data_IF_541222503975
#
_entry.id   IF_541222503975
#
_cell.length_a   1.000
_cell.length_b   1.000
_cell.length_c   1.000
_cell.angle_alpha   90.00
_cell.angle_beta   90.00
_cell.angle_gamma   90.00
#
_symmetry.space_group_name_H-M   'P 1'
#
loop_
_entity.id
_entity.type
_entity.pdbx_description
1 polymer ?
#
# COMPACT_ATOMS: atom_id res chain seq x y z
N UNK A 1 30.93 -0.71 -4.41
CA UNK A 1 30.97 0.64 -3.89
C UNK A 1 29.98 1.51 -2.83
N UNK A 2 30.14 1.84 -2.53
CA UNK A 2 29.59 3.06 -1.70
C UNK A 2 28.51 3.52 -1.62
N UNK A 3 28.19 3.76 -3.28
CA UNK A 3 27.30 4.11 -3.99
C UNK A 3 26.36 3.19 -4.53
N UNK A 4 26.86 1.87 -3.92
CA UNK A 4 25.99 0.78 -4.58
C UNK A 4 24.66 0.59 -3.44
N UNK A 5 25.51 0.60 -2.08
CA UNK A 5 25.50 0.65 -0.65
C UNK A 5 24.12 1.23 -0.50
N UNK A 6 24.11 2.63 -0.58
CA UNK A 6 23.18 3.59 -0.85
C UNK A 6 22.17 3.82 -1.50
N UNK A 7 22.40 3.40 -2.37
CA UNK A 7 21.33 3.18 -3.63
C UNK A 7 20.38 1.87 -3.12
N UNK A 8 21.10 1.10 -2.38
CA UNK A 8 20.54 -0.54 -2.18
C UNK A 8 19.44 -0.34 -0.91
N UNK A 9 19.89 0.30 0.31
CA UNK A 9 19.38 1.13 1.79
C UNK A 9 18.08 1.94 1.12
N UNK A 10 18.96 3.17 -0.01
CA UNK A 10 17.33 3.94 -0.24
C UNK A 10 15.90 3.53 -0.86
N UNK A 11 16.55 2.55 -1.65
CA UNK A 11 15.41 1.53 -1.99
C UNK A 11 14.79 0.86 -0.99
N UNK A 12 15.08 0.04 -0.44
CA UNK A 12 14.68 -0.67 0.92
C UNK A 12 14.19 -0.18 1.42
N UNK A 13 14.15 1.40 2.29
CA UNK A 13 13.76 2.40 2.93
C UNK A 13 12.51 2.86 2.17
N UNK A 14 12.43 3.47 1.00
CA UNK A 14 11.32 3.62 0.34
C UNK A 14 10.44 2.54 0.02
N UNK A 15 10.72 1.43 -0.53
CA UNK A 15 9.70 0.00 -0.15
C UNK A 15 9.02 -0.04 1.24
N UNK A 16 9.48 0.32 1.56
CA UNK A 16 9.20 -0.28 3.27
C UNK A 16 7.86 0.93 3.95
N UNK A 17 8.59 2.48 3.47
CA UNK A 17 7.37 3.20 3.71
C UNK A 17 6.03 3.18 2.96
N UNK A 18 6.22 2.60 1.68
CA UNK A 18 4.99 2.87 0.67
C UNK A 18 4.43 1.59 1.29
N UNK A 19 4.85 0.57 1.88
CA UNK A 19 4.39 -0.97 2.47
C UNK A 19 3.31 -0.45 3.65
N UNK A 20 3.99 0.23 3.92
CA UNK A 20 3.15 0.71 5.50
C UNK A 20 2.30 2.01 4.93
N UNK A 21 2.34 2.34 4.11
CA UNK A 21 1.06 2.93 3.69
C UNK A 21 0.15 2.58 2.91
N UNK A 22 0.07 1.79 2.48
CA UNK A 22 -0.83 0.43 2.00
C UNK A 22 -0.97 -0.39 3.46
N UNK A 23 -0.79 -0.30 4.60
CA UNK A 23 -1.16 -0.95 5.36
C UNK A 23 -2.26 0.11 6.24
N UNK A 24 -1.45 1.30 6.16
CA UNK A 24 -2.62 2.41 6.43
C UNK A 24 -3.69 2.90 6.23
N UNK A 25 -3.78 2.42 4.40
CA UNK A 25 -4.81 2.49 3.86
C UNK A 25 -5.67 1.43 4.25
N UNK A 26 -5.28 -0.02 4.66
CA UNK A 26 -6.35 -0.45 4.24
C UNK A 26 -6.71 -0.73 5.89
N UNK A 27 -6.30 -0.36 7.07
CA UNK A 27 -6.61 0.25 8.33
C UNK A 27 -8.01 0.92 8.22
N UNK A 28 -7.69 1.98 7.59
CA UNK A 28 -8.46 2.96 7.39
C UNK A 28 -10.03 2.44 6.60
N UNK A 29 -9.73 1.58 5.69
CA UNK A 29 -10.88 1.37 4.82
C UNK A 29 -11.97 0.52 5.99
N UNK A 30 -11.34 -0.07 7.30
CA UNK A 30 -12.20 -0.83 8.00
C UNK A 30 -13.32 0.27 8.71
N UNK A 31 -12.84 1.45 9.02
CA UNK A 31 -13.77 2.72 9.54
C UNK A 31 -14.78 2.58 8.61
N UNK A 32 -15.97 2.98 9.18
CA UNK A 32 -17.36 3.39 8.07
C UNK A 32 -17.08 4.72 7.92
N UNK A 33 -16.08 5.61 8.55
CA UNK A 33 -16.43 7.48 8.07
C UNK A 33 -14.69 7.80 8.83
N UNK A 34 -14.01 7.39 7.44
CA UNK A 34 -12.53 7.63 8.22
C UNK A 34 -11.83 9.25 7.74
N UNK A 35 -11.31 9.91 8.63
CA UNK A 35 -10.93 11.19 8.06
C UNK A 35 -10.54 11.12 6.75
N UNK A 36 -11.25 12.29 5.61
CA UNK A 36 -11.17 12.35 4.56
C UNK A 36 -9.77 13.07 4.22
N UNK A 37 -9.16 14.26 4.65
CA UNK A 37 -8.13 14.98 5.15
C UNK A 37 -6.91 13.81 5.07
N UNK A 38 -6.65 12.15 5.60
CA UNK A 38 -5.82 11.34 5.51
C UNK A 38 -6.13 10.60 4.79
N UNK A 39 -7.08 9.73 4.18
CA UNK A 39 -8.00 9.35 3.46
C UNK A 39 -7.49 9.51 1.75
N UNK A 40 -7.48 10.87 1.65
CA UNK A 40 -7.52 11.13 0.40
C UNK A 40 -5.93 10.96 -0.19
N UNK A 41 -4.94 11.74 0.24
CA UNK A 41 -3.73 11.83 -0.12
C UNK A 41 -3.28 10.33 -0.23
N UNK A 42 -3.38 9.24 0.87
CA UNK A 42 -3.06 7.50 0.97
C UNK A 42 -4.01 7.18 -0.45
N UNK A 43 -5.23 7.64 -0.65
CA UNK A 43 -5.83 6.75 -2.00
C UNK A 43 -4.82 7.26 -3.24
N UNK A 44 -4.35 8.61 -3.43
CA UNK A 44 -3.93 9.06 -4.15
C UNK A 44 -2.64 7.98 -4.24
N UNK A 45 -1.66 7.56 -3.37
CA UNK A 45 -0.36 7.37 -3.69
C UNK A 45 -0.65 5.71 -3.91
N UNK A 46 -1.61 4.78 -3.32
CA UNK A 46 -1.50 4.04 -3.04
C UNK A 46 -2.50 3.74 -4.31
N UNK A 47 -3.51 4.18 -4.24
CA UNK A 47 -4.65 3.25 -5.58
C UNK A 47 -3.92 3.14 -6.78
N UNK A 48 -2.95 3.98 -7.61
CA UNK A 48 -2.13 3.39 -8.83
C UNK A 48 -1.81 2.42 -8.83
N UNK A 49 -0.66 1.99 -7.69
CA UNK A 49 -0.55 0.29 -7.38
C UNK A 49 -1.61 -0.32 -6.86
N UNK A 50 -2.14 -0.07 -6.23
CA UNK A 50 -3.36 -1.28 -6.00
C UNK A 50 -4.53 -1.58 -6.59
N UNK A 51 -4.82 -0.51 -7.88
CA UNK A 51 -5.78 -0.72 -9.03
C UNK A 51 -4.56 -1.85 -10.01
N UNK A 52 -3.12 -2.03 -9.91
CA UNK A 52 -3.32 -2.85 -10.59
C UNK A 52 -3.64 -4.66 -10.36
N UNK A 53 -4.06 -4.56 -8.89
CA UNK A 53 -4.67 -5.71 -8.37
C UNK A 53 -5.85 -6.01 -8.21
N UNK A 54 -6.62 -4.35 -8.29
CA UNK A 54 -8.22 -4.51 -8.36
C UNK A 54 -8.51 -5.29 -9.65
N UNK A 55 -9.93 -6.64 -8.78
CA UNK A 55 -10.62 -7.02 -10.24
C UNK A 55 -9.69 -8.70 -10.04
N UNK A 56 -8.54 -8.83 -9.56
CA UNK A 56 -8.31 -10.30 -9.33
C UNK A 56 -9.03 -10.80 -8.15
N UNK A 57 -9.16 -10.09 -7.13
CA UNK A 57 -10.10 -10.32 -6.13
C UNK A 57 -11.31 -9.59 -5.53
N UNK A 58 -12.25 -10.53 -5.52
CA UNK A 58 -14.05 -9.51 -5.31
C UNK A 58 -14.12 -9.14 -3.75
N UNK A 59 -14.29 -7.36 -4.09
CA UNK A 59 -14.23 -7.43 -2.69
C UNK A 59 -15.18 -7.44 -1.85
N UNK A 60 -14.77 -8.46 -0.57
CA UNK A 60 -15.54 -8.99 0.04
C UNK A 60 -15.82 -8.38 1.09
N UNK A 61 -17.28 -7.98 1.08
CA UNK A 61 -17.91 -6.86 1.70
C UNK A 61 -17.58 -5.47 1.84
N UNK A 62 -17.12 -4.99 0.91
CA UNK A 62 -16.50 -3.89 0.94
C UNK A 62 -15.62 -3.62 1.64
N UNK A 63 -15.08 -4.38 1.91
CA UNK A 63 -13.30 -4.22 2.68
C UNK A 63 -12.33 -5.01 1.46
N UNK A 64 -11.30 -3.78 0.76
CA UNK A 64 -10.93 -4.14 -0.18
C UNK A 64 -9.39 -5.18 0.12
N UNK A 65 -9.38 -6.27 -0.44
CA UNK A 65 -8.47 -7.74 -0.12
C UNK A 65 -7.03 -7.38 -1.23
N UNK A 66 -7.19 -6.48 -1.96
CA UNK A 66 -6.08 -6.20 -2.83
C UNK A 66 -4.69 -6.16 -2.23
N UNK A 67 -5.11 -5.47 -0.99
CA UNK A 67 -3.50 -5.14 -0.31
C UNK A 67 -3.03 -6.25 0.45
N UNK A 68 -3.96 -7.73 0.86
CA UNK A 68 -3.28 -8.37 1.10
C UNK A 68 -2.38 -9.07 0.26
N UNK A 69 -2.29 -9.49 -1.40
CA UNK A 69 -1.72 -10.06 -2.27
C UNK A 69 -0.62 -8.89 -2.39
N UNK A 70 -0.46 -7.53 -1.92
CA UNK A 70 0.37 -6.90 -1.70
C UNK A 70 1.49 -6.82 -1.06
N UNK A 71 1.18 -7.53 0.21
CA UNK A 71 1.59 -7.75 0.96
C UNK A 71 2.76 -9.14 1.09
N UNK A 72 2.06 -10.20 0.23
CA UNK A 72 2.66 -11.30 0.17
C UNK A 72 3.32 -11.08 -1.52
N UNK A 73 3.65 -10.38 -2.24
CA UNK A 73 4.21 -9.82 -3.07
C UNK A 73 5.30 -9.29 -2.16
N UNK A 74 4.93 -8.23 -2.14
CA UNK A 74 6.17 -7.46 -1.21
C UNK A 74 7.51 -7.79 -0.37
N UNK A 75 6.69 -8.63 0.51
CA UNK A 75 7.93 -9.95 0.97
C UNK A 75 9.09 -10.79 0.27
N UNK A 76 10.09 -10.06 0.17
CA UNK A 76 11.23 -10.15 -0.41
C UNK A 76 12.39 -9.77 0.38
#
# INVERSE_FOLDING_TARGET
>A
SAVESVITSGIFSTLNIYNTLIIGRLILTWFPNPPRQIMYPLATICDPYLNLFRGIIPPLGGIDLSPILAFTVLNV
#
